data_IF_900235288779
#
_entry.id   IF_900235288779
#
_cell.length_a   1.000
_cell.length_b   1.000
_cell.length_c   1.000
_cell.angle_alpha   90.00
_cell.angle_beta   90.00
_cell.angle_gamma   90.00
#
_symmetry.space_group_name_H-M   'P 1'
#
loop_
_entity.id
_entity.type
_entity.pdbx_description
1 polymer ?
#
# COMPACT_ATOMS: atom_id res chain seq x y z
N UNK A 1 -19.70 7.54 -27.19
CA UNK A 1 -18.61 7.94 -26.94
C UNK A 1 -17.72 6.83 -26.25
N UNK A 2 -16.51 5.88 -26.59
CA UNK A 2 -16.01 5.11 -26.35
C UNK A 2 -15.30 5.26 -25.19
N UNK A 3 -15.63 4.89 -24.22
CA UNK A 3 -15.46 4.94 -22.59
C UNK A 3 -14.09 4.30 -22.09
N UNK A 4 -13.69 3.28 -22.99
CA UNK A 4 -12.80 2.25 -22.64
C UNK A 4 -11.38 2.38 -24.35
N UNK A 5 -10.66 2.60 -24.21
CA UNK A 5 -9.48 2.94 -24.67
C UNK A 5 -7.81 1.62 -24.69
N UNK A 6 -7.56 1.59 -25.34
CA UNK A 6 -6.41 0.73 -25.36
C UNK A 6 -5.18 1.42 -25.89
N UNK A 7 -4.06 1.28 -24.80
CA UNK A 7 -2.69 2.73 -25.32
C UNK A 7 -2.08 1.86 -26.02
N UNK A 8 -0.89 2.18 -26.84
CA UNK A 8 0.10 1.63 -27.61
C UNK A 8 1.30 0.59 -27.16
N UNK A 9 0.82 0.94 -25.58
CA UNK A 9 1.37 -0.01 -24.95
C UNK A 9 0.44 -1.01 -24.30
N UNK A 10 -0.71 -1.30 -24.86
CA UNK A 10 -1.55 -2.41 -24.30
C UNK A 10 -2.19 -1.87 -22.89
N UNK A 11 -1.76 -0.89 -22.16
CA UNK A 11 -2.35 -0.24 -20.58
C UNK A 11 -3.89 -0.24 -21.48
N UNK A 12 -5.10 -0.90 -20.52
CA UNK A 12 -6.35 -0.37 -20.93
C UNK A 12 -6.42 0.66 -19.82
N UNK A 13 -7.93 1.79 -20.54
CA UNK A 13 -8.07 3.31 -19.76
C UNK A 13 -9.47 3.29 -20.18
N UNK A 14 -9.72 3.71 -18.97
CA UNK A 14 -11.26 4.40 -18.68
C UNK A 14 -11.05 5.94 -18.68
N UNK A 15 -11.91 6.82 -19.60
CA UNK A 15 -11.54 8.31 -19.68
C UNK A 15 -10.24 8.77 -19.51
N UNK A 16 -9.45 8.18 -20.10
CA UNK A 16 -7.92 8.24 -20.08
C UNK A 16 -6.99 7.94 -19.14
N UNK A 17 -7.72 7.57 -17.59
CA UNK A 17 -7.46 7.17 -17.00
C UNK A 17 -6.80 5.63 -17.08
N UNK A 18 -5.60 4.78 -16.53
CA UNK A 18 -5.21 3.59 -16.48
C UNK A 18 -5.68 2.85 -15.99
N UNK A 19 -5.90 1.65 -16.45
CA UNK A 19 -6.74 0.65 -15.12
C UNK A 19 -5.47 -0.16 -14.89
N UNK A 20 -5.26 -0.59 -13.56
CA UNK A 20 -4.34 -1.50 -13.06
C UNK A 20 -4.19 -3.03 -13.58
N UNK A 21 -3.28 -3.28 -14.31
CA UNK A 21 -2.95 -4.86 -15.00
C UNK A 21 -3.82 -5.64 -14.20
N UNK A 22 -3.29 -5.71 -12.72
CA UNK A 22 -3.86 -6.75 -11.55
C UNK A 22 -5.56 -7.18 -11.93
N UNK A 23 -6.42 -6.14 -12.58
CA UNK A 23 -7.70 -6.59 -12.30
C UNK A 23 -7.25 -7.43 -13.78
N UNK A 24 -6.86 -7.19 -14.76
CA UNK A 24 -6.82 -8.57 -15.80
C UNK A 24 -5.68 -9.66 -15.66
N UNK A 25 -5.66 -10.24 -14.22
CA UNK A 25 -4.73 -11.00 -13.69
C UNK A 25 -3.34 -11.09 -13.91
N UNK A 26 -2.35 -9.92 -14.06
CA UNK A 26 -1.29 -9.33 -13.88
C UNK A 26 -0.85 -9.76 -12.03
N UNK A 27 -0.36 -10.26 -11.58
CA UNK A 27 0.59 -10.34 -10.47
C UNK A 27 1.78 -9.04 -10.20
N UNK A 28 2.30 -9.25 -11.65
CA UNK A 28 3.37 -8.62 -11.31
C UNK A 28 2.72 -6.83 -10.92
N UNK A 29 1.91 -6.22 -11.52
CA UNK A 29 1.11 -4.93 -11.40
C UNK A 29 1.31 -4.76 -9.65
N UNK A 30 1.21 -5.31 -8.83
CA UNK A 30 1.63 -5.07 -7.47
C UNK A 30 2.83 -4.78 -6.65
N UNK A 31 3.85 -4.97 -7.83
CA UNK A 31 5.53 -4.29 -7.78
C UNK A 31 5.12 -3.38 -9.03
N UNK A 32 4.64 -2.83 -9.74
CA UNK A 32 4.88 -1.39 -10.59
C UNK A 32 5.09 -0.12 -9.62
N UNK A 33 4.49 -0.16 -9.03
CA UNK A 33 4.46 1.40 -7.53
C UNK A 33 6.05 1.02 -6.80
N UNK A 34 6.86 -0.12 -7.13
CA UNK A 34 8.64 -0.32 -6.86
C UNK A 34 9.26 -0.77 -7.93
N UNK A 35 9.29 -0.18 -8.29
CA UNK A 35 10.35 -0.66 -9.87
C UNK A 35 11.70 0.09 -9.92
N UNK A 36 12.28 -0.18 -9.31
CA UNK A 36 13.78 1.10 -9.35
C UNK A 36 14.52 1.44 -10.46
N UNK A 37 14.43 0.10 -11.20
CA UNK A 37 15.01 0.26 -12.97
C UNK A 37 14.09 1.32 -14.05
N UNK A 38 12.66 1.51 -13.21
CA UNK A 38 11.52 2.06 -14.31
C UNK A 38 11.92 3.51 -13.77
N UNK A 39 12.27 4.65 -14.49
CA UNK A 39 12.66 5.70 -14.18
C UNK A 39 11.56 7.15 -14.01
N UNK A 40 10.19 6.48 -14.67
CA UNK A 40 8.97 6.67 -14.60
C UNK A 40 8.33 7.20 -13.41
N UNK A 41 8.48 8.55 -12.66
CA UNK A 41 7.53 8.64 -11.47
C UNK A 41 6.34 8.34 -11.67
N UNK A 42 5.36 8.23 -12.25
CA UNK A 42 4.00 7.96 -12.27
C UNK A 42 4.22 6.73 -13.07
N UNK A 43 3.33 5.74 -12.55
CA UNK A 43 3.21 4.65 -13.13
C UNK A 43 1.78 4.20 -13.00
N UNK A 44 1.16 3.47 -14.12
CA UNK A 44 -0.56 2.92 -13.62
C UNK A 44 -0.33 2.58 -12.08
N UNK A 45 -1.98 2.40 -11.53
CA UNK A 45 -1.90 1.86 -10.35
C UNK A 45 -1.83 0.50 -9.90
N UNK A 46 -1.42 0.25 -8.84
CA UNK A 46 -1.01 -0.92 -8.50
C UNK A 46 -2.57 -1.73 -8.43
N UNK A 47 -3.44 -0.87 -7.46
CA UNK A 47 -4.79 -1.08 -7.29
C UNK A 47 -5.86 0.13 -7.64
N UNK A 48 -6.73 -0.37 -8.98
CA UNK A 48 -7.69 0.28 -9.11
C UNK A 48 -7.72 1.25 -10.51
N UNK A 49 -8.17 2.49 -10.48
CA UNK A 49 -8.21 3.68 -11.67
C UNK A 49 -6.63 4.63 -11.60
N UNK A 50 -6.42 5.14 -11.89
CA UNK A 50 -5.68 6.17 -12.12
C UNK A 50 -3.70 5.99 -11.87
N UNK A 51 -3.06 6.63 -11.44
CA UNK A 51 -1.92 6.94 -11.39
C UNK A 51 -1.17 6.59 -9.94
N UNK A 52 -0.18 5.54 -9.38
CA UNK A 52 0.85 5.82 -8.32
C UNK A 52 1.84 6.20 -8.76
N UNK A 53 2.64 6.69 -7.42
CA UNK A 53 4.10 7.16 -7.53
C UNK A 53 5.07 5.64 -7.85
N UNK A 54 5.69 6.02 -8.77
CA UNK A 54 6.72 4.66 -8.62
C UNK A 54 8.03 4.98 -7.56
N UNK A 55 7.80 4.38 -6.13
CA UNK A 55 8.21 4.69 -5.10
C UNK A 55 9.89 3.87 -4.90
N UNK A 56 9.94 3.00 -5.92
CA UNK A 56 11.68 2.54 -6.55
C UNK A 56 12.19 4.13 -7.29
N UNK A 57 11.94 4.31 -8.27
CA UNK A 57 12.19 5.36 -8.63
C UNK A 57 12.46 6.80 -7.83
N UNK A 58 11.41 7.13 -6.94
CA UNK A 58 11.69 8.06 -6.09
C UNK A 58 12.88 8.01 -4.85
N UNK A 59 13.01 6.14 -4.72
CA UNK A 59 14.18 5.95 -3.52
C UNK A 59 15.85 6.42 -4.35
N UNK A 60 15.47 5.89 -5.64
CA UNK A 60 16.84 5.68 -6.49
C UNK A 60 17.19 7.43 -6.70
N UNK A 61 15.86 8.11 -7.07
CA UNK A 61 16.73 9.60 -7.20
C UNK A 61 16.63 10.43 -5.93
N UNK A 62 16.45 9.66 -4.77
CA UNK A 62 17.03 10.17 -3.33
C UNK A 62 18.08 9.75 -3.02
N UNK A 63 19.05 8.62 -3.48
CA UNK A 63 19.95 8.07 -3.78
C UNK A 63 19.77 6.98 -2.36
N UNK A 64 18.64 6.03 -2.12
CA UNK A 64 18.52 5.39 -0.87
C UNK A 64 18.91 4.00 -1.25
N UNK A 65 18.71 3.56 -2.91
CA UNK A 65 18.79 2.46 -3.66
C UNK A 65 19.12 2.70 -4.86
N UNK A 66 19.78 1.66 -5.58
CA UNK A 66 20.19 1.81 -7.02
C UNK A 66 19.08 1.15 -7.73
N UNK A 67 19.52 1.51 -9.32
CA UNK A 67 18.54 1.27 -9.96
C UNK A 67 18.30 -0.22 -10.02
N UNK A 68 19.32 -1.13 -9.92
CA UNK A 68 19.42 -2.34 -9.90
C UNK A 68 19.14 -3.17 -8.92
N UNK A 69 18.74 -2.43 -7.75
CA UNK A 69 18.09 -3.10 -6.34
C UNK A 69 16.54 -3.64 -6.73
N UNK A 70 15.95 -4.48 -7.50
CA UNK A 70 14.90 -5.00 -7.32
C UNK A 70 14.16 -5.70 -6.52
N UNK A 71 13.06 -5.74 -6.06
CA UNK A 71 12.44 -6.01 -5.09
C UNK A 71 12.39 -7.69 -5.26
N UNK A 72 11.99 -8.57 -6.35
CA UNK A 72 12.27 -9.86 -6.53
C UNK A 72 13.23 -10.45 -6.59
N UNK A 73 14.77 -9.80 -7.00
CA UNK A 73 15.73 -10.56 -6.99
C UNK A 73 16.28 -10.29 -5.62
N UNK A 74 15.71 -9.23 -4.59
CA UNK A 74 16.34 -9.04 -3.26
C UNK A 74 15.52 -10.48 -2.01
N UNK A 75 14.21 -10.80 -2.97
CA UNK A 75 13.10 -11.19 -1.91
C UNK A 75 13.59 -12.41 -0.81
N UNK A 76 14.12 -13.17 -1.78
CA UNK A 76 14.73 -14.57 -0.99
C UNK A 76 15.85 -14.35 -0.19
N UNK A 77 16.69 -13.13 0.00
CA UNK A 77 17.65 -12.26 0.59
C UNK A 77 17.23 -11.71 1.68
N UNK A 78 16.05 -11.67 2.07
CA UNK A 78 15.23 -10.69 3.05
C UNK A 78 15.43 -10.93 4.36
N UNK A 79 16.05 -10.83 5.57
CA UNK A 79 15.94 -11.42 6.77
C UNK A 79 14.96 -11.57 6.99
N UNK A 80 14.96 -13.13 7.89
CA UNK A 80 13.52 -13.45 8.89
C UNK A 80 13.32 -12.21 10.12
N UNK A 81 13.52 -12.07 10.43
CA UNK A 81 13.09 -10.65 11.60
C UNK A 81 12.29 -9.71 10.33
N UNK A 82 12.63 -9.33 9.15
CA UNK A 82 11.57 -8.19 8.14
C UNK A 82 10.53 -9.46 7.91
N UNK A 83 10.94 -10.45 7.43
CA UNK A 83 9.41 -11.55 7.58
C UNK A 83 8.63 -11.58 8.29
N UNK A 84 9.10 -11.62 9.65
CA UNK A 84 8.25 -11.73 10.94
C UNK A 84 7.03 -10.51 11.38
N UNK A 85 8.24 -8.95 10.38
CA UNK A 85 7.40 -8.10 11.07
C UNK A 85 6.23 -7.92 10.01
N UNK A 86 6.45 -8.02 8.56
CA UNK A 86 5.57 -8.14 7.44
C UNK A 86 4.89 -9.10 7.71
N UNK A 87 4.75 -10.15 8.43
CA UNK A 87 3.83 -11.13 8.88
C UNK A 87 2.88 -11.08 9.86
N UNK A 88 3.58 -9.97 10.79
CA UNK A 88 2.80 -10.06 12.26
C UNK A 88 2.22 -8.14 11.58
N UNK A 89 3.05 -7.53 11.08
CA UNK A 89 2.55 -5.90 10.95
C UNK A 89 1.07 -6.18 10.64
N UNK A 90 0.22 -6.63 9.37
CA UNK A 90 -1.13 -6.72 9.31
C UNK A 90 -1.92 -7.13 10.42
N UNK A 91 -1.78 -7.89 10.71
CA UNK A 91 -2.81 -8.54 11.97
C UNK A 91 -2.76 -7.80 12.64
N UNK A 92 -1.59 -7.56 13.64
CA UNK A 92 -1.77 -6.57 14.52
C UNK A 92 -2.71 -4.94 13.85
N UNK A 93 -2.19 -4.60 12.88
CA UNK A 93 -2.96 -3.04 12.54
C UNK A 93 -4.12 -3.67 12.14
N UNK A 94 -4.54 -4.84 11.54
CA UNK A 94 -5.91 -5.19 11.35
C UNK A 94 -6.97 -4.98 12.77
N UNK A 95 -6.28 -5.54 13.55
CA UNK A 95 -6.81 -5.36 14.91
C UNK A 95 -6.93 -3.92 15.30
N UNK A 96 -5.97 -3.07 14.86
CA UNK A 96 -5.79 -1.55 15.18
C UNK A 96 -7.42 -1.49 14.46
N UNK A 97 -7.40 -1.45 13.10
CA UNK A 97 -8.45 -0.78 12.42
C UNK A 97 -9.51 -1.32 12.68
N UNK A 98 -9.83 -2.17 13.35
CA UNK A 98 -11.14 -2.66 13.71
C UNK A 98 -11.57 -2.61 14.91
N UNK A 99 -10.48 -2.31 16.33
CA UNK A 99 -11.21 -1.46 17.20
C UNK A 99 -10.92 0.00 16.80
N UNK A 100 -10.61 1.12 15.91
CA UNK A 100 -10.39 2.11 16.02
C UNK A 100 -12.48 2.58 15.16
N UNK A 101 -12.44 1.38 14.25
CA UNK A 101 -13.81 1.30 13.29
C UNK A 101 -14.96 1.32 14.48
N UNK A 102 -14.60 0.33 14.96
CA UNK A 102 -15.93 0.15 16.18
C UNK A 102 -15.59 0.84 17.20
N UNK A 103 -14.58 2.01 17.57
CA UNK A 103 -14.83 3.25 18.73
C UNK A 103 -15.65 4.10 17.43
N UNK A 104 -15.20 4.26 16.57
CA UNK A 104 -16.05 5.55 15.81
C UNK A 104 -17.47 5.08 15.24
N UNK A 105 -17.62 3.70 14.92
CA UNK A 105 -19.15 3.30 14.67
C UNK A 105 -19.73 3.49 16.28
N UNK A 106 -19.57 3.44 16.94
CA UNK A 106 -20.26 3.88 18.20
C UNK A 106 -20.74 5.13 18.94
N UNK A 107 -19.88 6.00 18.05
CA UNK A 107 -20.44 7.19 18.35
C UNK A 107 -21.33 7.46 17.46
N UNK A 108 -22.56 8.22 18.09
CA UNK A 108 -24.13 9.19 17.58
C UNK A 108 -23.78 10.05 16.09
N UNK A 109 -22.82 10.85 15.89
CA UNK A 109 -22.58 11.61 14.91
C UNK A 109 -20.83 11.40 14.85
N UNK A 110 -20.44 11.79 13.76
CA UNK A 110 -18.65 11.67 12.99
C UNK A 110 -18.26 12.29 12.34
N UNK A 111 -17.70 13.06 11.66
CA UNK A 111 -17.23 13.91 10.57
C UNK A 111 -17.11 13.14 9.36
N UNK A 112 -17.72 12.90 8.00
CA UNK A 112 -17.97 11.65 6.94
C UNK A 112 -17.35 12.81 5.80
N UNK A 113 -17.09 13.59 6.32
CA UNK A 113 -16.53 14.63 4.62
C UNK A 113 -15.53 15.48 5.90
N UNK A 114 -13.99 15.55 5.45
CA UNK A 114 -12.90 16.40 5.70
C UNK A 114 -12.65 17.40 4.30
N UNK A 115 -12.16 18.65 5.05
CA UNK A 115 -11.34 19.73 4.07
C UNK A 115 -10.02 19.51 3.59
N UNK A 116 -9.18 19.75 3.05
CA UNK A 116 -8.12 19.85 2.75
C UNK A 116 -6.99 20.01 4.07
N UNK A 117 -7.24 20.88 4.77
CA UNK A 117 -7.24 21.84 6.09
C UNK A 117 -7.35 20.67 7.54
N UNK A 118 -8.43 20.00 7.34
CA UNK A 118 -7.91 18.70 8.50
C UNK A 118 -9.47 19.20 9.28
N UNK A 119 -10.70 20.24 8.59
CA UNK A 119 -11.43 20.21 9.06
C UNK A 119 -12.66 19.88 8.59
N UNK A 120 -13.64 19.28 9.80
CA UNK A 120 -15.08 18.46 9.56
C UNK A 120 -16.23 19.57 9.11
N UNK A 121 -16.42 19.40 7.42
CA UNK A 121 -17.08 19.84 6.55
C UNK A 121 -18.68 18.90 6.79
N UNK A 122 -18.95 17.99 6.99
CA UNK A 122 -20.02 17.27 7.18
C UNK A 122 -20.01 15.89 7.81
N UNK A 123 -21.35 15.98 9.29
CA UNK A 123 -21.24 14.97 9.92
C UNK A 123 -22.75 14.43 9.88
N UNK A 124 -21.86 12.95 9.92
CA UNK A 124 -23.39 12.05 10.08
C UNK A 124 -22.85 10.93 11.08
N UNK A 125 -23.84 9.63 10.66
CA UNK A 125 -23.66 8.59 11.73
C UNK A 125 -22.03 8.21 11.88
N UNK A 126 -21.67 7.25 13.16
CA UNK A 126 -20.23 6.72 13.57
C UNK A 126 -20.10 5.77 12.04
N UNK A 127 -21.01 5.06 12.41
CA UNK A 127 -20.96 3.70 11.36
C UNK A 127 -20.70 4.37 9.82
N UNK A 128 -21.04 5.42 9.39
CA UNK A 128 -21.09 5.24 8.22
C UNK A 128 -19.09 6.14 7.71
N UNK A 129 -19.17 6.91 8.92
CA UNK A 129 -17.20 7.18 9.32
C UNK A 129 -16.61 6.13 9.29
N UNK A 130 -16.50 4.97 9.59
CA UNK A 130 -15.81 4.23 10.10
C UNK A 130 -15.75 2.92 8.79
N UNK A 131 -17.07 2.86 7.55
CA UNK A 131 -16.95 1.92 6.51
C UNK A 131 -16.42 2.35 5.86
N UNK A 132 -15.37 3.55 5.44
CA UNK A 132 -14.55 3.78 4.21
C UNK A 132 -13.30 3.46 4.85
N UNK A 133 -12.50 4.08 5.77
CA UNK A 133 -11.31 3.39 5.78
C UNK A 133 -11.18 1.78 6.35
N UNK A 134 -12.29 1.16 6.76
CA UNK A 134 -11.93 0.32 7.07
C UNK A 134 -12.68 -1.10 5.80
N UNK A 135 -13.50 -0.49 4.92
CA UNK A 135 -13.56 -1.23 3.63
C UNK A 135 -12.82 -1.26 3.13
N UNK A 136 -11.54 0.34 2.80
CA UNK A 136 -10.69 0.11 2.20
C UNK A 136 -9.38 -1.14 2.10
N UNK A 137 -8.94 -1.32 4.03
CA UNK A 137 -8.51 -1.86 4.66
C UNK A 137 -8.61 -3.67 4.26
N UNK A 138 -10.06 -3.78 4.11
CA UNK A 138 -10.87 -4.93 4.29
C UNK A 138 -10.34 -5.72 2.55
N UNK A 139 -10.64 -4.66 1.43
CA UNK A 139 -10.67 -5.07 0.35
C UNK A 139 -9.40 -5.30 -0.35
N UNK A 140 -7.86 -4.99 0.33
CA UNK A 140 -6.85 -4.87 0.39
C UNK A 140 -6.30 -6.18 1.05
N UNK A 141 -6.66 -6.31 2.00
CA UNK A 141 -6.24 -7.48 3.01
C UNK A 141 -7.12 -9.20 2.00
N UNK A 142 -8.35 -9.17 1.65
CA UNK A 142 -8.62 -10.15 0.80
C UNK A 142 -8.29 -10.17 -0.77
N UNK A 143 -7.70 -9.56 -1.46
CA UNK A 143 -7.48 -9.18 -3.17
C UNK A 143 -5.92 -10.48 -3.02
N UNK A 144 -4.98 -10.72 -2.60
CA UNK A 144 -4.51 -11.94 -2.39
C UNK A 144 -4.65 -12.88 -2.79
N UNK A 145 -5.83 -13.38 -1.63
CA UNK A 145 -6.35 -14.87 -1.71
C UNK A 145 -7.46 -15.04 -2.70
N UNK A 146 -8.17 -14.27 -3.43
CA UNK A 146 -8.80 -13.88 -4.20
C UNK A 146 -8.27 -14.34 -5.44
N UNK A 147 -7.06 -14.07 -5.92
CA UNK A 147 -6.82 -14.28 -7.20
C UNK A 147 -5.58 -15.51 -6.81
N UNK A 148 -5.04 -15.87 -5.56
CA UNK A 148 -4.00 -16.94 -5.41
C UNK A 148 -4.27 -18.57 -6.02
N UNK A 149 -5.82 -18.49 -6.51
CA UNK A 149 -6.60 -20.07 -7.27
C UNK A 149 -6.35 -20.21 -8.59
N UNK A 150 -5.14 -19.55 -9.25
CA UNK A 150 -4.45 -20.35 -10.63
C UNK A 150 -3.57 -20.53 -10.19
N UNK A 151 -2.87 -21.23 -10.89
CA UNK A 151 -1.50 -21.59 -10.99
C UNK A 151 -0.26 -22.18 -10.40
N UNK A 152 0.34 -23.43 -11.25
CA UNK A 152 0.83 -24.56 -10.55
C UNK A 152 2.56 -24.05 -10.84
N UNK A 153 3.69 -24.21 -9.78
CA UNK A 153 4.71 -23.31 -9.46
C UNK A 153 5.46 -24.22 -10.04
N UNK A 154 6.47 -23.41 -11.10
CA UNK A 154 7.78 -23.15 -11.84
C UNK A 154 8.92 -22.41 -10.38
N UNK A 155 10.23 -22.91 -10.69
CA UNK A 155 10.94 -21.83 -9.75
C UNK A 155 10.70 -20.87 -10.12
N UNK A 156 11.24 -20.01 -10.89
CA UNK A 156 11.17 -18.51 -11.40
C UNK A 156 9.29 -18.06 -10.94
N UNK A 157 8.25 -18.35 -10.44
CA UNK A 157 7.44 -18.34 -9.95
C UNK A 157 7.46 -18.10 -8.79
N UNK A 158 8.01 -19.01 -8.09
CA UNK A 158 8.44 -19.14 -6.55
C UNK A 158 9.02 -17.14 -6.00
N UNK A 159 9.81 -16.67 -6.48
CA UNK A 159 10.87 -15.88 -6.51
C UNK A 159 9.64 -14.53 -6.20
N UNK A 160 9.37 -14.51 -7.68
CA UNK A 160 7.81 -13.84 -7.94
C UNK A 160 6.93 -13.65 -7.00
N UNK A 161 6.46 -15.06 -6.28
CA UNK A 161 5.52 -15.25 -4.94
C UNK A 161 6.11 -14.28 -3.75
N UNK A 162 7.43 -14.23 -3.46
CA UNK A 162 8.23 -13.25 -2.47
C UNK A 162 8.06 -12.35 -2.09
N UNK A 163 8.52 -11.60 -3.70
CA UNK A 163 7.82 -10.51 -3.95
C UNK A 163 6.72 -9.76 -3.73
N UNK A 164 5.82 -10.59 -4.49
CA UNK A 164 4.57 -10.58 -4.34
C UNK A 164 3.93 -10.18 -3.40
N UNK A 165 4.33 -11.26 -2.33
CA UNK A 165 3.48 -11.42 -0.52
C UNK A 165 4.34 -10.31 -0.08
N UNK A 166 5.80 -9.82 -0.29
CA UNK A 166 6.07 -8.70 0.44
C UNK A 166 5.57 -7.37 0.12
N UNK A 167 5.51 -7.35 -1.15
CA UNK A 167 4.83 -6.03 -1.55
C UNK A 167 3.22 -5.80 -1.01
N UNK A 168 2.78 -6.85 -1.17
CA UNK A 168 1.27 -6.66 -0.61
C UNK A 168 1.26 -6.91 0.84
N UNK A 169 1.81 -7.46 1.90
CA UNK A 169 2.06 -6.88 3.04
C UNK A 169 2.49 -5.58 3.07
N UNK A 170 3.34 -5.24 2.71
CA UNK A 170 3.62 -3.62 2.61
C UNK A 170 2.57 -2.43 2.71
N UNK A 171 1.80 -2.59 1.14
CA UNK A 171 0.71 -1.97 0.64
C UNK A 171 -0.74 -1.93 2.24
N UNK A 172 -0.33 -3.31 2.44
CA UNK A 172 -1.16 -3.62 3.57
C UNK A 172 -0.99 -2.96 4.75
N UNK A 173 0.26 -2.77 5.30
CA UNK A 173 0.61 -2.10 6.35
C UNK A 173 0.14 -0.85 6.39
N UNK A 174 0.77 -0.05 5.00
CA UNK A 174 0.01 1.33 4.46
C UNK A 174 -0.99 1.55 4.86
N UNK A 175 -1.92 0.72 3.94
CA UNK A 175 -3.59 0.93 4.03
C UNK A 175 -4.06 1.18 5.10
N UNK A 176 -3.80 0.32 6.44
CA UNK A 176 -3.51 0.17 7.55
C UNK A 176 -3.31 1.36 8.49
N UNK A 177 -2.20 1.86 8.06
CA UNK A 177 -1.45 3.15 8.72
C UNK A 177 -2.51 4.29 8.69
N UNK A 178 -2.91 4.77 7.33
CA UNK A 178 -3.84 5.50 6.40
C UNK A 178 -5.17 5.52 7.06
N UNK A 179 -5.44 4.29 7.60
CA UNK A 179 -6.72 4.04 8.06
C UNK A 179 -6.99 4.19 9.44
N UNK A 180 -6.16 3.80 10.53
CA UNK A 180 -5.87 4.35 11.71
C UNK A 180 -5.88 5.79 11.90
N UNK A 181 -4.86 6.49 11.26
CA UNK A 181 -4.74 7.70 11.30
C UNK A 181 -6.37 8.49 10.92
N UNK A 182 -6.88 8.26 9.86
CA UNK A 182 -7.90 8.49 9.55
C UNK A 182 -9.64 8.38 10.94
N UNK A 183 -9.60 6.88 11.10
CA UNK A 183 -10.12 7.10 12.44
C UNK A 183 -9.94 7.35 13.82
N UNK A 184 -8.45 7.54 14.02
CA UNK A 184 -8.51 8.58 15.06
C UNK A 184 -8.57 9.84 15.04
N UNK A 185 -8.27 10.58 14.00
CA UNK A 185 -9.08 11.92 13.92
C UNK A 185 -10.69 12.51 13.45
N UNK A 186 -11.22 11.29 13.00
CA UNK A 186 -12.28 11.39 13.05
C UNK A 186 -13.09 10.97 14.45
N UNK A 187 -12.58 10.36 15.73
CA UNK A 187 -12.58 9.88 16.71
C UNK A 187 -12.58 11.55 17.72
N UNK A 188 -11.45 11.76 17.64
CA UNK A 188 -10.74 13.26 18.16
C UNK A 188 -11.86 14.19 17.74
N UNK A 189 -11.95 14.42 16.66
CA UNK A 189 -13.16 15.76 16.22
C UNK A 189 -14.49 15.06 16.70
N UNK A 190 -14.61 14.12 16.86
CA UNK A 190 -15.93 14.13 17.29
C UNK A 190 -16.33 14.10 19.07
N UNK A 191 -15.39 14.29 19.68
CA UNK A 191 -15.11 14.61 20.74
C UNK A 191 -14.49 16.12 21.44
N UNK A 192 -14.10 16.44 19.88
CA UNK A 192 -13.65 18.38 20.44
C UNK A 192 -13.91 18.70 19.02
N UNK A 193 -14.65 19.20 18.34
CA UNK A 193 -15.45 19.84 17.16
C UNK A 193 -14.82 20.80 16.95
N UNK A 194 -14.21 22.01 17.72
CA UNK A 194 -13.56 22.99 17.55
C UNK A 194 -11.99 22.83 17.20
N UNK A 195 -11.60 21.81 17.56
CA UNK A 195 -9.99 21.67 17.17
C UNK A 195 -9.73 20.93 15.53
N UNK A 196 -8.82 21.76 14.58
CA UNK A 196 -8.48 21.30 13.44
C UNK A 196 -7.26 19.66 13.58
N UNK A 197 -7.50 19.23 12.95
CA UNK A 197 -7.43 17.82 12.92
C UNK A 197 -6.61 17.46 11.58
N UNK A 198 -4.90 17.71 11.39
CA UNK A 198 -4.43 17.98 10.77
C UNK A 198 -3.89 16.43 10.17
N UNK A 199 -3.96 15.53 11.62
CA UNK A 199 -4.02 14.29 11.29
C UNK A 199 -4.43 13.48 10.00
N UNK A 200 -6.03 13.63 10.34
CA UNK A 200 -6.85 13.60 9.15
C UNK A 200 -6.89 14.33 7.51
N UNK A 201 -5.91 15.04 7.72
CA UNK A 201 -5.82 15.54 6.29
C UNK A 201 -4.55 14.85 6.02
N UNK A 202 -3.55 14.40 6.61
CA UNK A 202 -2.37 13.81 6.18
C UNK A 202 -2.59 11.88 6.50
N UNK A 203 -3.57 11.77 6.60
CA UNK A 203 -4.09 10.07 6.77
C UNK A 203 -3.83 10.08 5.78
N UNK A 204 -3.89 10.40 4.19
CA UNK A 204 -3.50 9.82 3.00
C UNK A 204 -2.28 9.36 2.65
N UNK A 205 -1.60 10.29 3.17
CA UNK A 205 0.00 10.25 2.78
C UNK A 205 0.46 9.05 3.51
N UNK A 206 -0.17 8.51 4.51
CA UNK A 206 0.66 7.23 5.24
C UNK A 206 0.70 5.96 4.29
N UNK A 207 -0.16 5.88 4.10
CA UNK A 207 -0.35 4.55 2.55
C UNK A 207 1.01 4.62 1.93
N UNK A 208 1.41 5.82 0.66
CA UNK A 208 2.32 5.75 0.58
C UNK A 208 4.10 5.80 1.26
N UNK A 209 3.89 6.64 2.27
CA UNK A 209 5.66 6.45 2.84
C UNK A 209 5.61 5.42 3.74
N UNK A 210 4.46 4.46 4.28
CA UNK A 210 4.77 3.19 5.19
C UNK A 210 5.02 2.21 3.87
N UNK A 211 3.94 2.49 2.80
CA UNK A 211 4.10 1.22 1.89
C UNK A 211 6.03 1.00 1.32
N UNK A 212 6.03 2.59 0.83
CA UNK A 212 7.17 2.79 0.26
C UNK A 212 8.49 2.13 1.05
N UNK A 213 8.25 2.92 2.59
CA UNK A 213 9.27 2.47 3.62
C UNK A 213 10.14 1.52 4.01
N UNK A 214 8.09 0.37 4.04
CA UNK A 214 9.01 -0.71 4.22
C UNK A 214 9.56 -1.43 3.15
N UNK A 215 9.56 -1.21 1.74
CA UNK A 215 9.74 -1.79 0.85
C UNK A 215 11.33 -1.76 0.46
N UNK A 216 11.54 0.04 0.96
CA UNK A 216 13.00 0.28 0.61
C UNK A 216 13.89 -0.40 2.05
N UNK A 217 13.28 -0.43 3.25
CA UNK A 217 13.79 -1.43 3.82
C UNK A 217 14.19 -2.35 3.98
N UNK A 218 13.29 -2.80 3.28
CA UNK A 218 13.52 -4.59 2.39
C UNK A 218 14.85 -4.93 1.93
N UNK A 219 14.65 -4.33 0.61
CA UNK A 219 15.57 -4.29 -0.09
C UNK A 219 16.85 -3.70 0.55
N UNK A 220 17.78 -2.64 1.43
CA UNK A 220 18.49 -2.55 2.02
C UNK A 220 19.02 -3.79 3.41
N UNK A 221 18.02 -4.16 3.77
CA UNK A 221 18.06 -5.12 4.55
C UNK A 221 18.23 -6.76 3.74
N UNK A 222 18.33 -6.90 2.75
CA UNK A 222 18.46 -8.05 1.72
C UNK A 222 19.88 -7.48 1.22
N UNK A 223 20.54 -6.17 0.88
CA UNK A 223 21.67 -6.37 0.22
C UNK A 223 22.77 -6.18 1.30
N UNK A 224 22.55 -5.61 2.50
CA UNK A 224 23.20 -6.22 3.73
C UNK A 224 23.52 -7.24 4.39
N UNK A 225 22.52 -8.42 4.39
CA UNK A 225 22.44 -10.19 4.30
C UNK A 225 23.33 -10.14 3.35
N UNK A 226 23.07 -9.81 2.35
CA UNK A 226 23.53 -10.79 0.82
C UNK A 226 25.44 -10.19 1.21
N UNK A 227 26.01 -8.94 1.54
CA UNK A 227 27.17 -8.74 1.75
C UNK A 227 28.11 -9.37 2.49
N UNK A 228 27.32 -9.63 3.88
CA UNK A 228 27.34 -10.26 4.83
C UNK A 228 28.01 -11.89 4.37
N UNK A 229 27.01 -12.66 3.80
CA UNK A 229 27.13 -13.88 3.11
C UNK A 229 28.36 -13.84 2.18
N UNK A 230 28.62 -13.03 1.18
CA UNK A 230 29.59 -13.13 0.38
C UNK A 230 31.35 -12.73 1.00
N UNK A 231 31.15 -11.96 1.87
CA UNK A 231 32.55 -11.52 2.69
C UNK A 231 32.54 -12.91 3.25
N UNK A 232 31.73 -14.09 4.14
CA UNK A 232 31.87 -15.16 4.68
C UNK A 232 32.39 -16.42 4.27
N UNK A 233 32.44 -15.95 2.22
CA UNK A 233 32.90 -17.19 1.63
C UNK A 233 34.35 -16.85 1.24
N UNK A 234 34.59 -15.42 1.38
CA UNK A 234 35.99 -15.51 1.11
C UNK A 234 37.10 -15.83 2.19
#
# INVERSE_FOLDING_TARGET
>A
MNWWTLDEDGQRRVCGLPVSSFWAGDRDAVLDNFEPENPRLCVPRTLGLGWDLNLGAVAVKAGWIRPDDSLPDLAEHIPARWRRVLQLGPRIGGVGVAAGALAVASLKTAPVQWSLGGQPKKWGPGIVAAALPAGIVGVIAVLPYATQRRGSEAPQEADLSQAFSVASRAELCGAQAMALLALHATFWSALRPERRQIVGAAAPWAWPVISGGLKIACVRSALTALDAQLRAAD
#
